data_IF_622931883022
#
_entry.id   IF_622931883022
#
_cell.length_a   1.000
_cell.length_b   1.000
_cell.length_c   1.000
_cell.angle_alpha   90.00
_cell.angle_beta   90.00
_cell.angle_gamma   90.00
#
_symmetry.space_group_name_H-M   'P 1'
#
loop_
_entity.id
_entity.type
_entity.pdbx_description
1 polymer ?
#
# COMPACT_ATOMS: atom_id res chain seq x y z
N UNK A 1 -41.34 36.54 27.10
CA UNK A 1 -41.79 35.45 26.48
C UNK A 1 -41.43 34.53 25.56
N UNK A 2 -40.46 33.68 25.75
CA UNK A 2 -39.82 32.75 24.83
C UNK A 2 -40.76 31.86 23.72
N UNK A 3 -41.45 32.41 22.92
CA UNK A 3 -41.90 31.44 21.99
C UNK A 3 -41.01 30.65 21.21
N UNK A 4 -41.31 29.39 21.48
CA UNK A 4 -40.79 28.25 20.86
C UNK A 4 -40.49 28.18 19.26
N UNK A 5 -39.39 27.73 18.88
CA UNK A 5 -39.11 27.71 16.71
C UNK A 5 -40.17 26.56 16.73
N UNK A 6 -40.50 25.27 17.53
CA UNK A 6 -40.91 24.14 17.21
C UNK A 6 -42.59 24.74 16.49
N UNK A 7 -43.10 25.65 16.97
CA UNK A 7 -44.42 25.96 17.13
C UNK A 7 -44.54 26.73 15.09
N UNK A 8 -43.54 27.04 14.86
CA UNK A 8 -43.19 27.97 13.93
C UNK A 8 -42.77 27.12 12.48
N UNK A 9 -41.84 25.70 13.07
CA UNK A 9 -41.78 24.61 12.37
C UNK A 9 -42.97 24.09 12.09
N UNK A 10 -44.30 23.88 13.11
CA UNK A 10 -45.58 23.08 12.94
C UNK A 10 -46.14 23.56 11.54
N UNK A 11 -46.49 25.33 12.01
CA UNK A 11 -47.11 26.03 11.02
C UNK A 11 -46.92 26.30 9.55
N UNK A 12 -45.41 25.99 9.27
CA UNK A 12 -44.63 25.94 8.06
C UNK A 12 -45.14 24.42 7.46
N UNK A 13 -45.02 23.51 8.50
CA UNK A 13 -45.27 21.87 7.86
C UNK A 13 -46.60 21.47 7.48
N UNK A 14 -47.85 22.27 8.31
CA UNK A 14 -49.04 22.41 7.76
C UNK A 14 -49.65 23.36 6.53
N UNK A 15 -48.80 24.01 6.01
CA UNK A 15 -48.57 24.64 4.60
C UNK A 15 -48.61 23.81 3.31
N UNK A 16 -47.30 23.31 3.78
CA UNK A 16 -46.34 22.36 2.75
C UNK A 16 -47.37 20.94 2.57
N UNK A 17 -47.37 20.05 3.58
CA UNK A 17 -48.74 19.10 3.19
C UNK A 17 -50.08 19.47 3.85
N UNK A 18 -50.77 19.54 2.97
CA UNK A 18 -52.56 19.18 3.59
C UNK A 18 -52.67 18.09 4.57
N UNK A 19 -53.11 18.21 5.57
CA UNK A 19 -53.09 16.37 6.21
C UNK A 19 -54.15 16.15 5.29
N UNK A 20 -53.87 14.60 5.32
CA UNK A 20 -54.23 13.65 4.83
C UNK A 20 -55.81 13.48 4.68
N UNK A 21 -56.38 13.23 4.06
CA UNK A 21 -58.18 13.34 4.07
C UNK A 21 -58.37 12.43 4.71
N UNK A 22 -59.31 12.28 5.76
CA UNK A 22 -59.02 11.49 6.98
C UNK A 22 -60.61 10.52 6.59
N UNK A 23 -61.08 10.73 5.87
CA UNK A 23 -62.40 9.97 4.84
C UNK A 23 -62.32 9.36 3.69
N UNK A 24 -62.56 8.53 3.33
CA UNK A 24 -62.49 7.62 1.84
C UNK A 24 -63.40 8.95 1.01
N UNK A 25 -64.65 9.04 1.27
CA UNK A 25 -65.68 9.95 0.41
C UNK A 25 -64.65 10.93 -0.04
N UNK A 26 -63.72 11.90 0.94
CA UNK A 26 -62.90 12.83 0.34
C UNK A 26 -62.09 12.68 -0.63
N UNK A 27 -61.22 11.80 -0.93
CA UNK A 27 -60.21 11.20 -1.86
C UNK A 27 -61.30 10.42 -2.91
N UNK A 28 -62.27 10.20 -2.89
CA UNK A 28 -63.00 9.85 -4.24
C UNK A 28 -63.52 11.32 -5.17
N UNK A 29 -64.09 12.10 -3.80
CA UNK A 29 -64.02 13.53 -4.39
C UNK A 29 -63.41 14.24 -4.74
N UNK A 30 -61.84 14.22 -5.11
CA UNK A 30 -60.77 14.98 -5.08
C UNK A 30 -60.19 14.24 -6.25
N UNK A 31 -60.16 12.77 -6.43
CA UNK A 31 -60.01 12.26 -7.47
C UNK A 31 -61.05 12.90 -8.77
N UNK A 32 -62.33 12.22 -8.57
CA UNK A 32 -63.09 13.35 -9.56
C UNK A 32 -63.02 14.17 -9.94
N UNK A 33 -62.38 15.39 -9.08
CA UNK A 33 -62.07 16.69 -9.80
C UNK A 33 -60.89 16.79 -10.42
N UNK A 34 -59.93 16.36 -9.84
CA UNK A 34 -58.55 15.64 -10.66
C UNK A 34 -58.86 15.37 -11.69
N UNK A 35 -59.51 13.90 -12.52
CA UNK A 35 -60.13 13.55 -13.81
C UNK A 35 -61.12 14.31 -14.03
N UNK A 36 -62.06 15.21 -13.95
CA UNK A 36 -62.54 16.36 -14.37
C UNK A 36 -61.61 17.74 -14.91
N UNK A 37 -60.63 17.63 -14.20
CA UNK A 37 -59.48 18.73 -14.37
C UNK A 37 -58.64 18.17 -15.65
N UNK A 38 -58.41 16.99 -15.72
CA UNK A 38 -57.55 16.25 -16.48
C UNK A 38 -58.34 16.01 -17.89
N UNK A 39 -59.85 15.63 -17.94
CA UNK A 39 -60.14 15.82 -19.05
C UNK A 39 -60.89 16.79 -19.70
N UNK A 40 -60.88 18.01 -18.92
CA UNK A 40 -61.15 19.00 -19.30
C UNK A 40 -59.95 19.74 -19.93
N UNK A 41 -58.63 19.43 -19.72
CA UNK A 41 -57.28 20.22 -20.23
C UNK A 41 -56.53 19.40 -21.36
N UNK A 42 -57.14 18.11 -21.52
CA UNK A 42 -57.29 16.94 -22.79
C UNK A 42 -58.20 17.37 -23.87
N UNK A 43 -59.61 17.60 -23.68
CA UNK A 43 -60.43 18.26 -24.41
C UNK A 43 -60.05 19.63 -25.20
N UNK A 44 -59.16 20.18 -24.14
CA UNK A 44 -58.97 21.92 -24.49
C UNK A 44 -57.83 21.75 -25.43
N UNK A 45 -56.50 20.43 -25.24
CA UNK A 45 -55.52 20.12 -26.07
C UNK A 45 -55.91 19.45 -27.34
N UNK A 46 -56.96 18.76 -27.69
CA UNK A 46 -57.23 17.83 -28.72
C UNK A 46 -58.76 18.15 -28.58
N UNK A 47 -59.19 19.55 -29.27
CA UNK A 47 -60.38 19.83 -29.71
C UNK A 47 -60.83 18.83 -31.07
N UNK A 48 -62.08 18.12 -30.97
CA UNK A 48 -62.81 17.75 -31.51
C UNK A 48 -62.46 18.30 -33.10
N UNK A 49 -62.03 17.28 -34.13
CA UNK A 49 -62.02 17.70 -36.04
C UNK A 49 -63.34 18.01 -35.89
N UNK A 50 -63.85 19.03 -36.53
CA UNK A 50 -65.26 19.44 -36.97
C UNK A 50 -65.69 18.14 -38.16
N UNK A 51 -66.88 17.97 -38.46
CA UNK A 51 -67.42 16.83 -39.27
C UNK A 51 -67.94 17.89 -40.15
N UNK A 52 -66.87 17.49 -41.48
CA UNK A 52 -66.95 17.55 -42.77
C UNK A 52 -65.31 18.03 -43.52
N UNK A 53 -64.29 17.09 -44.06
CA UNK A 53 -64.97 16.27 -45.23
C UNK A 53 -63.84 14.92 -44.88
N UNK A 54 -64.26 13.86 -45.59
CA UNK A 54 -64.15 12.17 -45.87
C UNK A 54 -63.72 12.85 -47.15
N UNK A 55 -62.02 13.03 -47.60
CA UNK A 55 -61.88 12.64 -48.95
C UNK A 55 -60.47 12.37 -48.99
N UNK A 56 -59.48 11.50 -49.27
CA UNK A 56 -58.23 10.99 -49.97
C UNK A 56 -57.19 11.08 -48.85
N UNK A 57 -56.29 10.31 -48.62
CA UNK A 57 -55.43 9.77 -49.18
C UNK A 57 -54.09 10.70 -48.82
N UNK A 58 -53.14 10.73 -48.10
CA UNK A 58 -52.10 10.21 -48.20
C UNK A 58 -50.63 10.01 -46.85
N UNK A 59 -50.26 8.28 -46.82
CA UNK A 59 -49.39 8.34 -45.81
C UNK A 59 -48.02 9.53 -46.21
N UNK A 60 -47.58 9.96 -44.94
CA UNK A 60 -46.04 10.21 -44.83
C UNK A 60 -45.68 9.46 -43.50
N UNK A 61 -45.03 8.46 -44.55
CA UNK A 61 -43.66 7.62 -43.15
C UNK A 61 -42.52 8.59 -42.64
N UNK A 62 -43.30 9.36 -41.85
CA UNK A 62 -41.80 9.55 -40.60
C UNK A 62 -42.54 9.92 -39.07
N UNK A 63 -42.31 8.83 -38.33
CA UNK A 63 -42.53 9.28 -37.09
C UNK A 63 -42.05 10.09 -36.52
N UNK A 64 -43.02 11.35 -36.03
CA UNK A 64 -43.13 12.33 -35.88
C UNK A 64 -41.59 12.67 -34.72
N UNK A 65 -40.43 13.71 -35.32
CA UNK A 65 -39.31 14.13 -34.77
C UNK A 65 -39.99 15.05 -33.26
N UNK A 66 -41.22 15.71 -33.32
CA UNK A 66 -41.39 16.25 -32.36
C UNK A 66 -42.15 15.22 -31.06
N UNK A 67 -42.47 14.25 -31.39
CA UNK A 67 -43.56 13.23 -30.09
C UNK A 67 -42.00 12.43 -29.69
N UNK A 68 -40.52 12.10 -30.18
CA UNK A 68 -39.46 11.98 -30.16
C UNK A 68 -38.80 12.76 -29.21
N UNK A 69 -38.75 14.00 -29.81
CA UNK A 69 -38.21 14.90 -28.72
C UNK A 69 -39.05 15.71 -27.44
N UNK A 70 -40.42 15.81 -27.67
CA UNK A 70 -41.12 15.41 -25.92
C UNK A 70 -41.03 14.43 -25.03
N UNK A 71 -40.97 13.07 -25.61
CA UNK A 71 -40.79 12.08 -24.79
C UNK A 71 -39.12 12.07 -24.62
N UNK A 72 -38.19 12.85 -24.84
CA UNK A 72 -36.63 13.05 -24.67
C UNK A 72 -36.77 13.86 -23.71
N UNK A 73 -37.38 15.02 -23.72
CA UNK A 73 -37.48 16.29 -23.06
C UNK A 73 -38.31 15.89 -21.38
N UNK A 74 -39.45 14.79 -21.81
CA UNK A 74 -40.11 14.27 -20.77
C UNK A 74 -39.02 13.00 -19.38
N UNK A 75 -38.47 12.24 -20.44
CA UNK A 75 -37.42 11.67 -19.98
C UNK A 75 -36.02 12.35 -19.26
N UNK A 76 -35.97 13.51 -19.66
CA UNK A 76 -34.61 14.38 -19.10
C UNK A 76 -35.33 15.23 -18.17
N UNK A 77 -36.63 15.15 -17.77
CA UNK A 77 -36.76 16.21 -16.68
C UNK A 77 -36.98 15.92 -15.15
N UNK A 78 -36.32 16.59 -14.30
CA UNK A 78 -35.59 16.10 -13.11
C UNK A 78 -36.59 15.70 -11.69
N UNK A 79 -37.84 15.17 -12.12
CA UNK A 79 -38.56 14.42 -11.19
C UNK A 79 -38.22 12.72 -12.02
N UNK A 80 -38.04 12.63 -13.27
CA UNK A 80 -38.11 11.29 -13.60
C UNK A 80 -36.22 10.70 -13.77
N UNK A 81 -35.70 11.55 -13.64
CA UNK A 81 -34.45 11.16 -12.86
C UNK A 81 -34.71 10.33 -11.93
N UNK A 82 -34.43 8.76 -12.70
CA UNK A 82 -34.12 8.13 -10.75
C UNK A 82 -33.17 8.59 -10.48
N UNK A 83 -33.22 9.15 -9.02
CA UNK A 83 -32.44 8.74 -8.48
C UNK A 83 -32.18 7.63 -8.37
N UNK A 84 -30.80 7.16 -7.81
CA UNK A 84 -30.02 5.85 -7.95
C UNK A 84 -31.18 5.11 -6.36
N UNK A 85 -32.21 4.35 -7.17
CA UNK A 85 -33.05 3.44 -5.85
C UNK A 85 -31.87 3.67 -4.36
N UNK A 86 -33.28 4.28 -3.55
CA UNK A 86 -32.42 4.01 -1.94
C UNK A 86 -32.92 2.90 -1.75
N UNK A 87 -32.18 1.64 -1.46
CA UNK A 87 -32.16 0.61 -1.08
C UNK A 87 -32.86 0.66 0.11
N UNK A 88 -34.02 -0.05 0.64
CA UNK A 88 -34.91 -0.39 1.39
C UNK A 88 -34.41 -0.59 2.91
N UNK A 89 -33.83 -0.19 3.96
CA UNK A 89 -33.83 -0.02 5.10
C UNK A 89 -33.45 -0.91 5.31
N UNK A 90 -31.58 -0.97 5.45
CA UNK A 90 -30.69 -2.15 6.17
C UNK A 90 -29.27 -1.19 5.83
N UNK A 91 -29.30 0.33 7.19
CA UNK A 91 -28.09 0.74 7.88
C UNK A 91 -27.32 1.61 6.48
N UNK A 92 -26.08 1.71 7.10
CA UNK A 92 -25.03 2.45 6.10
C UNK A 92 -24.55 1.10 5.23
N UNK A 93 -25.37 0.65 4.13
CA UNK A 93 -23.97 -0.37 3.26
C UNK A 93 -22.96 0.22 2.73
N UNK A 94 -21.96 -0.14 3.26
CA UNK A 94 -20.51 0.04 3.88
C UNK A 94 -20.22 0.18 1.78
N UNK A 95 -19.64 1.46 1.16
CA UNK A 95 -19.17 1.53 0.18
C UNK A 95 -18.42 0.29 0.01
N UNK A 96 -18.32 -0.48 -1.19
CA UNK A 96 -17.47 -1.19 -1.46
C UNK A 96 -16.11 -0.60 -2.12
N UNK A 97 -14.63 -0.72 -1.91
CA UNK A 97 -13.60 -0.37 -2.41
C UNK A 97 -13.36 -0.33 -4.08
N UNK A 98 -14.42 -0.88 -4.77
CA UNK A 98 -14.59 -0.93 -6.04
C UNK A 98 -15.20 0.29 -6.76
N UNK A 99 -16.78 0.53 -5.72
CA UNK A 99 -17.98 1.32 -6.03
C UNK A 99 -17.09 2.57 -6.29
N UNK A 100 -16.60 2.68 -4.67
CA UNK A 100 -15.68 3.85 -5.03
C UNK A 100 -14.40 4.42 -5.83
N UNK A 101 -13.77 3.36 -6.41
CA UNK A 101 -13.47 3.88 -7.69
C UNK A 101 -14.15 4.33 -8.54
N UNK A 102 -15.09 2.82 -9.32
CA UNK A 102 -15.90 3.86 -10.55
C UNK A 102 -16.24 4.94 -10.23
N UNK A 103 -17.33 5.14 -8.85
CA UNK A 103 -17.11 6.59 -8.86
C UNK A 103 -16.64 7.48 -8.76
N UNK A 104 -15.23 7.87 -8.42
CA UNK A 104 -13.77 8.13 -8.74
C UNK A 104 -13.49 8.08 -9.87
N UNK A 105 -13.56 7.94 -11.29
CA UNK A 105 -13.15 7.35 -12.06
C UNK A 105 -14.54 8.50 -13.01
N UNK A 106 -15.40 8.43 -12.91
CA UNK A 106 -16.90 8.81 -13.25
C UNK A 106 -16.76 10.15 -13.33
N UNK A 107 -16.42 10.58 -12.14
CA UNK A 107 -16.10 11.88 -11.32
C UNK A 107 -15.63 12.38 -12.14
N UNK A 108 -14.23 11.87 -12.63
CA UNK A 108 -12.61 12.20 -12.94
C UNK A 108 -12.13 13.14 -11.39
N UNK A 109 -12.37 12.61 -10.47
CA UNK A 109 -11.43 13.13 -9.26
C UNK A 109 -10.58 12.08 -8.21
N UNK A 110 -10.24 11.50 -9.13
CA UNK A 110 -9.16 10.13 -9.05
C UNK A 110 -7.88 11.33 -8.68
N UNK A 111 -7.58 11.15 -7.37
CA UNK A 111 -6.21 12.00 -6.76
C UNK A 111 -5.43 10.88 -6.41
N UNK A 112 -4.25 10.26 -6.55
CA UNK A 112 -3.11 10.16 -5.68
C UNK A 112 -3.52 9.53 -4.23
N UNK A 113 -4.17 10.35 -3.55
CA UNK A 113 -4.13 10.19 -2.15
C UNK A 113 -5.57 9.68 -1.91
N UNK A 114 -6.93 9.72 -3.09
CA UNK A 114 -7.78 8.92 -3.05
C UNK A 114 -7.49 7.12 -3.34
N UNK A 115 -6.83 7.09 -4.36
CA UNK A 115 -6.58 5.79 -4.83
C UNK A 115 -5.35 5.20 -3.56
N UNK A 116 -4.75 5.78 -3.02
CA UNK A 116 -4.18 5.44 -1.99
C UNK A 116 -5.38 4.99 -0.77
N UNK A 117 -6.05 5.90 -0.76
CA UNK A 117 -7.54 5.34 0.12
C UNK A 117 -8.39 4.43 -0.16
N UNK A 118 -8.72 3.99 -1.21
CA UNK A 118 -9.58 3.01 -1.87
C UNK A 118 -8.68 1.30 -1.88
N UNK A 119 -7.61 1.73 -2.14
CA UNK A 119 -6.33 0.79 -2.27
C UNK A 119 -6.44 0.14 -0.72
N UNK A 120 -5.96 0.75 0.09
CA UNK A 120 -5.73 0.37 1.82
C UNK A 120 -7.32 0.01 2.16
N UNK A 121 -8.77 0.78 1.69
CA UNK A 121 -9.50 -0.27 2.45
C UNK A 121 -9.88 -1.06 1.81
N UNK A 122 -9.97 -1.51 0.01
CA UNK A 122 -9.84 -2.64 -0.47
C UNK A 122 -9.02 -3.69 0.14
N UNK A 123 -7.41 -3.32 0.44
CA UNK A 123 -6.76 -4.59 1.03
C UNK A 123 -7.36 -5.23 2.71
N UNK A 124 -8.01 -4.10 3.22
CA UNK A 124 -8.54 -4.67 4.35
C UNK A 124 -9.77 -5.20 4.22
N UNK A 125 -11.13 -4.63 2.93
CA UNK A 125 -11.98 -5.98 2.77
C UNK A 125 -11.32 -7.32 2.43
N UNK A 126 -10.39 -7.72 1.50
CA UNK A 126 -9.99 -8.49 0.84
C UNK A 126 -9.59 -9.93 1.86
N UNK A 127 -9.05 -9.24 3.02
CA UNK A 127 -8.62 -10.33 4.01
C UNK A 127 -9.64 -10.59 5.29
N UNK A 128 -10.85 -9.52 5.01
CA UNK A 128 -12.35 -10.01 5.99
C UNK A 128 -13.37 -10.42 5.15
N UNK A 129 -13.46 -10.34 3.70
CA UNK A 129 -14.41 -10.71 2.93
C UNK A 129 -13.96 -11.00 1.43
N UNK A 130 -13.37 -11.88 0.77
CA UNK A 130 -13.05 -11.69 -0.80
C UNK A 130 -13.85 -11.61 -1.92
N UNK A 131 -14.13 -10.12 -2.15
CA UNK A 131 -15.18 -9.71 -2.92
C UNK A 131 -14.77 -10.49 -4.34
N UNK A 132 -15.89 -10.60 -5.15
CA UNK A 132 -15.80 -11.14 -6.15
C UNK A 132 -15.33 -10.32 -7.38
N UNK A 133 -15.60 -8.53 -7.14
CA UNK A 133 -14.97 -8.02 -8.09
C UNK A 133 -14.29 -7.37 -8.05
N UNK A 134 -13.19 -7.32 -8.71
CA UNK A 134 -11.33 -7.38 -8.43
C UNK A 134 -11.70 -6.22 -8.63
N UNK A 135 -10.09 -4.95 -7.99
CA UNK A 135 -9.82 -3.98 -8.38
C UNK A 135 -8.67 -3.71 -9.06
N UNK A 136 -7.72 -4.61 -9.27
CA UNK A 136 -6.67 -4.43 -9.79
C UNK A 136 -6.64 -4.62 -11.47
N UNK A 137 -7.47 -5.43 -12.16
CA UNK A 137 -7.77 -5.30 -13.57
C UNK A 137 -8.24 -3.80 -14.18
N UNK A 138 -9.25 -3.15 -13.25
CA UNK A 138 -9.51 -2.03 -13.67
C UNK A 138 -8.76 -0.88 -13.46
N UNK A 139 -7.89 -0.78 -12.42
CA UNK A 139 -6.86 -0.27 -11.86
C UNK A 139 -5.88 -0.03 -13.30
N UNK A 140 -5.45 -1.27 -13.49
CA UNK A 140 -4.54 -1.45 -14.68
C UNK A 140 -4.96 -0.82 -15.76
N UNK A 141 -5.98 -1.30 -16.07
CA UNK A 141 -6.97 -0.29 -17.52
C UNK A 141 -7.05 0.92 -17.39
N UNK A 142 -7.12 1.28 -16.01
CA UNK A 142 -7.57 2.71 -15.93
C UNK A 142 -5.89 3.43 -16.49
N UNK A 143 -4.79 2.87 -15.87
CA UNK A 143 -3.34 3.33 -15.51
C UNK A 143 -3.18 3.52 -17.26
N UNK A 144 -3.61 2.10 -17.84
CA UNK A 144 -2.80 2.44 -19.34
C UNK A 144 -3.59 3.05 -20.08
N UNK A 145 -4.96 3.69 -19.95
CA UNK A 145 -5.85 4.64 -20.59
C UNK A 145 -5.12 6.16 -20.47
N UNK A 146 -4.37 6.52 -19.26
CA UNK A 146 -3.81 7.43 -19.18
C UNK A 146 -2.90 7.84 -19.39
N UNK A 147 -2.80 9.26 -19.47
CA UNK A 147 -1.50 10.48 -19.79
C UNK A 147 -0.18 9.64 -19.46
N UNK A 148 1.06 10.08 -20.06
CA UNK A 148 2.30 9.74 -19.99
C UNK A 148 2.48 10.61 -18.15
N UNK A 149 1.99 12.51 -18.17
CA UNK A 149 2.30 12.88 -16.79
C UNK A 149 1.89 11.53 -16.00
N UNK A 150 0.49 11.41 -15.82
CA UNK A 150 0.23 11.13 -14.92
C UNK A 150 0.49 9.32 -14.30
N UNK A 151 0.96 8.86 -15.33
CA UNK A 151 1.59 7.39 -15.02
C UNK A 151 3.05 7.65 -14.48
N UNK A 152 4.12 8.53 -15.12
CA UNK A 152 4.97 9.48 -14.25
C UNK A 152 4.55 9.84 -12.87
N UNK A 153 3.51 10.90 -12.36
CA UNK A 153 3.21 11.04 -11.16
C UNK A 153 2.79 9.77 -10.01
N UNK A 154 2.31 9.17 -10.84
CA UNK A 154 1.96 8.13 -9.71
C UNK A 154 3.16 6.71 -9.78
N UNK A 155 4.05 6.47 -10.38
CA UNK A 155 5.57 6.05 -9.96
C UNK A 155 5.98 6.56 -9.38
N UNK A 156 6.39 7.72 -9.39
CA UNK A 156 7.00 8.97 -8.76
C UNK A 156 6.49 8.78 -7.13
N UNK A 157 5.15 8.46 -6.91
CA UNK A 157 3.99 8.29 -5.31
C UNK A 157 4.83 7.30 -4.64
N UNK A 158 5.80 7.30 -4.01
CA UNK A 158 6.29 5.79 -3.08
C UNK A 158 4.85 5.56 -2.47
N UNK A 159 4.16 5.97 -1.87
CA UNK A 159 3.05 5.85 -0.70
C UNK A 159 1.69 4.97 -1.43
N UNK A 160 1.87 5.01 -3.27
CA UNK A 160 0.64 4.29 -3.81
C UNK A 160 1.40 3.28 -4.21
N UNK A 161 2.85 3.40 -4.68
CA UNK A 161 2.88 1.64 -5.20
C UNK A 161 3.23 0.88 -3.56
N UNK A 162 3.18 1.11 -2.41
CA UNK A 162 3.05 1.01 -1.35
C UNK A 162 1.93 0.04 -0.91
N UNK A 163 0.66 1.02 -1.38
CA UNK A 163 -0.65 0.06 -1.59
C UNK A 163 -1.10 -0.57 -2.80
N UNK A 164 -1.11 0.21 -3.42
CA UNK A 164 -1.28 -0.50 -5.22
C UNK A 164 -0.05 -2.31 -5.35
N UNK A 165 0.53 -1.93 -5.52
CA UNK A 165 1.82 -3.52 -5.37
C UNK A 165 0.89 -4.27 -4.84
N UNK A 166 0.61 -4.50 -3.46
CA UNK A 166 0.18 -5.64 -2.60
C UNK A 166 -1.34 -5.70 -3.00
N UNK A 167 -2.00 -4.83 -3.29
CA UNK A 167 -2.92 -4.89 -3.71
C UNK A 167 -3.42 -5.52 -5.29
N UNK A 168 -2.67 -5.21 -6.68
CA UNK A 168 -1.97 -5.74 -7.61
C UNK A 168 -1.94 -7.90 -7.47
N UNK A 169 -0.95 -8.12 -6.42
CA UNK A 169 -0.60 -9.08 -5.86
C UNK A 169 -1.48 -10.18 -5.67
N UNK A 170 -2.70 -9.56 -4.85
CA UNK A 170 -3.62 -10.11 -4.31
C UNK A 170 -4.35 -10.23 -5.25
N UNK A 171 -4.91 -9.83 -6.13
CA UNK A 171 -5.59 -9.75 -7.97
C UNK A 171 -5.35 -11.06 -8.18
N UNK A 172 -4.22 -11.02 -8.22
CA UNK A 172 -3.51 -12.18 -9.05
C UNK A 172 -2.49 -11.82 -10.59
N UNK A 173 -2.26 -10.43 -10.74
CA UNK A 173 -1.74 -9.60 -11.37
C UNK A 173 -0.61 -9.20 -11.02
N UNK A 174 0.17 -10.06 -11.37
CA UNK A 174 1.81 -10.00 -10.85
C UNK A 174 2.66 -9.84 -12.45
N UNK A 175 2.03 -9.99 -13.52
CA UNK A 175 2.92 -9.57 -14.46
C UNK A 175 2.29 -8.80 -15.11
N UNK A 176 1.56 -8.12 -14.62
CA UNK A 176 0.93 -6.31 -14.83
C UNK A 176 2.03 -5.61 -14.11
N UNK A 177 2.38 -5.79 -12.63
CA UNK A 177 3.66 -5.34 -12.30
C UNK A 177 5.06 -5.84 -13.42
N UNK A 178 5.07 -6.50 -13.17
CA UNK A 178 6.26 -7.17 -14.00
C UNK A 178 6.70 -6.40 -15.30
N UNK A 179 5.30 -6.13 -15.93
CA UNK A 179 5.34 -4.74 -17.32
C UNK A 179 5.72 -3.54 -16.70
N UNK A 180 4.82 -3.11 -15.82
CA UNK A 180 5.38 -1.41 -15.14
C UNK A 180 7.12 -1.84 -15.08
N UNK A 181 7.58 -2.48 -14.33
CA UNK A 181 8.54 -2.92 -14.60
C UNK A 181 9.56 -2.29 -15.37
N UNK A 182 9.30 -3.11 -16.83
CA UNK A 182 10.06 -3.37 -17.78
C UNK A 182 9.49 -1.82 -18.58
N UNK A 183 8.42 -1.07 -18.43
CA UNK A 183 8.38 -0.29 -19.23
C UNK A 183 8.74 1.46 -18.42
N UNK A 184 8.94 1.19 -17.29
CA UNK A 184 10.04 2.21 -16.23
C UNK A 184 11.47 1.40 -16.92
N UNK A 185 12.20 0.62 -17.20
CA UNK A 185 13.27 0.42 -17.59
C UNK A 185 13.62 0.48 -19.17
N UNK A 186 12.65 0.54 -19.69
CA UNK A 186 12.37 1.36 -21.44
C UNK A 186 12.12 2.58 -21.48
N UNK A 187 12.38 3.67 -19.92
CA UNK A 187 11.62 5.12 -19.74
C UNK A 187 10.76 4.85 -20.86
N UNK A 188 9.63 4.19 -21.71
CA UNK A 188 8.56 4.31 -22.44
C UNK A 188 7.62 5.94 -22.25
N UNK A 189 7.24 5.50 -20.99
CA UNK A 189 6.76 6.91 -20.55
C UNK A 189 7.28 8.62 -20.58
N UNK A 190 8.48 8.41 -20.86
CA UNK A 190 9.36 9.62 -20.76
C UNK A 190 9.71 9.98 -22.22
N UNK A 191 9.53 9.38 -23.11
CA UNK A 191 9.40 9.78 -24.69
C UNK A 191 8.98 10.48 -24.96
N UNK A 192 7.57 10.81 -24.85
CA UNK A 192 6.43 11.98 -25.33
C UNK A 192 6.80 13.07 -24.67
N UNK A 193 8.17 13.94 -24.89
CA UNK A 193 7.98 14.99 -25.31
C UNK A 193 9.42 15.50 -25.20
N UNK A 194 10.08 16.11 -26.35
CA UNK A 194 11.58 16.59 -26.38
C UNK A 194 12.35 16.94 -25.22
N UNK A 195 13.48 16.49 -25.16
CA UNK A 195 14.61 16.34 -25.00
C UNK A 195 15.46 15.25 -24.59
N UNK A 196 16.19 14.87 -25.39
CA UNK A 196 16.74 13.53 -25.69
C UNK A 196 18.03 13.78 -24.47
N UNK A 197 17.94 14.39 -23.45
CA UNK A 197 18.87 15.12 -22.36
C UNK A 197 18.43 14.60 -21.00
N UNK A 198 17.98 14.11 -20.57
CA UNK A 198 17.81 13.41 -19.52
C UNK A 198 17.91 12.28 -18.84
N UNK A 199 18.87 11.40 -19.45
CA UNK A 199 19.49 9.74 -18.83
C UNK A 199 18.48 9.95 -17.13
N UNK A 200 17.79 9.17 -16.95
CA UNK A 200 17.45 8.64 -15.51
C UNK A 200 17.26 10.15 -14.66
N UNK A 201 16.33 10.68 -14.68
CA UNK A 201 16.10 11.60 -13.56
C UNK A 201 15.80 10.72 -11.93
N UNK A 202 16.92 11.29 -10.96
CA UNK A 202 17.08 10.51 -9.86
C UNK A 202 15.60 9.92 -9.28
N UNK A 203 14.52 10.72 -10.00
CA UNK A 203 13.33 10.44 -9.35
C UNK A 203 12.52 8.99 -9.96
N UNK A 204 12.94 8.98 -11.11
CA UNK A 204 12.64 8.20 -11.71
C UNK A 204 13.41 6.19 -10.92
N UNK A 205 15.10 6.82 -11.16
CA UNK A 205 15.32 5.53 -10.61
C UNK A 205 14.91 5.40 -9.45
N UNK A 206 14.97 6.15 -8.40
CA UNK A 206 14.05 5.87 -7.30
C UNK A 206 12.48 5.03 -7.05
N UNK A 207 11.65 5.59 -7.92
CA UNK A 207 10.61 4.75 -8.28
C UNK A 207 10.70 3.13 -8.85
N UNK A 208 11.67 3.19 -9.64
CA UNK A 208 12.25 1.82 -10.09
C UNK A 208 12.52 0.48 -8.83
N UNK A 209 13.60 1.74 -7.79
CA UNK A 209 14.36 1.03 -6.52
C UNK A 209 13.23 1.05 -5.55
N UNK A 210 11.90 1.88 -5.62
CA UNK A 210 10.42 1.44 -4.54
C UNK A 210 9.50 0.06 -5.40
N UNK A 211 9.77 0.06 -6.66
CA UNK A 211 8.74 -0.98 -7.28
C UNK A 211 9.45 -2.22 -6.94
N UNK A 212 10.80 -2.33 -7.20
CA UNK A 212 11.80 -3.64 -6.83
C UNK A 212 11.67 -3.95 -5.70
N UNK A 213 11.26 -3.21 -4.67
CA UNK A 213 11.38 -2.94 -2.83
C UNK A 213 10.28 -3.88 -2.86
N UNK A 214 8.91 -3.09 -2.94
CA UNK A 214 7.71 -3.52 -3.12
C UNK A 214 7.41 -5.11 -3.88
N UNK A 215 7.76 -5.26 -4.85
CA UNK A 215 7.97 -6.77 -5.05
C UNK A 215 8.44 -7.93 -4.31
N UNK A 216 9.55 -7.29 -4.04
CA UNK A 216 10.44 -8.40 -2.97
C UNK A 216 9.95 -8.38 -1.55
N UNK A 217 8.73 -7.50 -1.53
CA UNK A 217 8.25 -7.58 0.07
C UNK A 217 7.40 -8.43 0.21
N UNK A 218 6.70 -8.34 -1.54
CA UNK A 218 5.36 -9.33 -1.52
C UNK A 218 6.10 -10.88 -1.74
N UNK A 219 6.93 -11.06 -2.46
CA UNK A 219 7.55 -12.29 -2.62
C UNK A 219 8.18 -13.04 -1.19
N UNK A 220 9.04 -12.13 0.07
CA UNK A 220 8.92 -11.81 1.20
C UNK A 220 7.99 -13.08 2.52
N UNK A 221 6.67 -11.91 1.54
CA UNK A 221 5.86 -12.17 2.72
C UNK A 221 4.79 -13.48 1.71
N UNK A 222 5.15 -14.07 0.75
CA UNK A 222 4.90 -15.76 0.25
C UNK A 222 5.55 -16.49 1.10
N UNK A 223 6.82 -16.03 1.79
CA UNK A 223 7.74 -17.18 2.07
C UNK A 223 8.89 -17.41 1.69
N UNK A 224 9.04 -16.79 -0.13
CA UNK A 224 10.20 -17.01 -0.54
C UNK A 224 10.98 -16.27 -0.85
N UNK A 225 11.87 -15.67 -0.06
CA UNK A 225 13.17 -15.18 0.38
C UNK A 225 14.45 -15.04 -0.81
N UNK A 226 14.60 -16.51 -1.43
CA UNK A 226 15.34 -16.79 -2.64
C UNK A 226 14.84 -16.03 -3.83
N UNK A 227 13.60 -16.31 -3.63
CA UNK A 227 13.24 -15.09 -5.32
C UNK A 227 13.18 -13.45 -5.22
N UNK A 228 13.14 -13.18 -4.03
CA UNK A 228 13.21 -12.17 -3.56
C UNK A 228 14.57 -11.73 -3.48
N UNK A 229 15.68 -12.45 -3.14
CA UNK A 229 17.53 -11.90 -3.57
C UNK A 229 17.71 -12.09 -5.09
N UNK A 230 17.32 -13.06 -5.82
CA UNK A 230 17.39 -13.10 -7.15
C UNK A 230 16.73 -11.99 -7.89
N UNK A 231 15.73 -11.63 -7.34
CA UNK A 231 15.22 -10.04 -7.82
C UNK A 231 16.19 -9.05 -7.61
N UNK A 232 16.59 -8.91 -6.58
CA UNK A 232 17.11 -8.18 -6.02
C UNK A 232 18.61 -7.79 -6.63
N UNK A 233 19.12 -8.99 -6.94
CA UNK A 233 20.38 -9.37 -7.74
C UNK A 233 20.06 -8.77 -9.43
N UNK A 234 19.15 -9.35 -10.03
CA UNK A 234 18.67 -9.11 -11.29
C UNK A 234 18.24 -7.44 -11.50
N UNK A 235 17.81 -7.17 -10.60
CA UNK A 235 17.39 -5.59 -10.76
C UNK A 235 19.06 -5.03 -10.43
N UNK A 236 19.91 -5.22 -9.43
CA UNK A 236 21.25 -4.61 -9.06
C UNK A 236 22.04 -4.45 -10.44
N UNK A 237 22.49 -5.75 -11.06
CA UNK A 237 22.98 -5.93 -12.21
C UNK A 237 22.75 -4.80 -13.64
N UNK A 238 21.05 -5.14 -13.59
CA UNK A 238 20.73 -4.17 -14.78
C UNK A 238 20.75 -2.35 -14.48
N UNK A 239 20.64 -1.79 -12.57
CA UNK A 239 21.18 -0.74 -12.32
C UNK A 239 22.67 -0.31 -12.24
N UNK A 240 23.63 -1.71 -12.50
CA UNK A 240 24.80 -1.16 -12.40
C UNK A 240 25.03 -1.19 -13.83
N UNK A 241 24.51 -1.46 -15.18
CA UNK A 241 24.85 -1.21 -16.20
C UNK A 241 23.82 0.10 -16.74
N UNK A 242 22.80 0.29 -16.23
CA UNK A 242 21.82 1.56 -16.31
C UNK A 242 22.20 2.40 -15.31
N UNK A 243 22.86 3.16 -14.68
CA UNK A 243 23.33 4.19 -13.71
C UNK A 243 23.86 3.77 -12.55
N UNK A 244 25.65 3.52 -12.90
CA UNK A 244 26.45 2.98 -11.57
C UNK A 244 26.00 3.51 -10.61
N UNK A 245 26.32 4.95 -10.67
CA UNK A 245 26.53 5.86 -9.58
C UNK A 245 25.03 5.81 -8.70
N UNK A 246 23.92 5.34 -8.59
CA UNK A 246 22.51 5.37 -8.12
C UNK A 246 22.12 3.59 -7.56
N UNK A 247 22.67 3.10 -6.51
CA UNK A 247 22.08 2.51 -5.68
C UNK A 247 20.94 1.95 -5.94
N UNK A 248 20.37 0.37 -5.67
CA UNK A 248 19.16 0.34 -5.00
C UNK A 248 18.78 0.32 -3.43
N UNK A 249 18.73 1.55 -3.07
CA UNK A 249 19.00 1.25 -1.50
C UNK A 249 17.75 0.71 -0.56
N UNK A 250 16.04 0.82 -1.41
CA UNK A 250 15.07 0.52 -1.03
C UNK A 250 15.25 -0.75 -0.75
N UNK A 251 15.82 -1.59 -1.36
CA UNK A 251 15.36 -2.84 -2.04
C UNK A 251 16.41 -3.72 -1.31
N UNK A 252 17.79 -2.91 -1.28
CA UNK A 252 18.69 -3.54 -0.57
C UNK A 252 18.30 -3.65 1.04
N UNK A 253 17.48 -2.11 1.81
CA UNK A 253 17.30 -2.47 3.05
C UNK A 253 16.17 -2.89 3.22
N UNK A 254 15.57 -3.95 2.42
CA UNK A 254 14.36 -4.80 2.23
C UNK A 254 15.11 -6.34 2.27
N UNK A 255 16.04 -6.50 1.77
CA UNK A 255 16.42 -7.88 1.71
C UNK A 255 17.30 -8.07 3.00
N UNK A 256 18.35 -7.23 3.68
CA UNK A 256 19.14 -6.98 4.51
C UNK A 256 18.49 -7.10 5.78
N UNK A 257 17.25 -6.40 6.34
CA UNK A 257 16.42 -6.72 7.42
C UNK A 257 16.13 -8.24 7.21
N UNK A 258 15.29 -8.53 5.96
CA UNK A 258 14.64 -9.78 6.12
C UNK A 258 15.71 -10.58 6.34
N UNK A 259 17.03 -10.87 5.67
CA UNK A 259 18.18 -11.87 6.35
C UNK A 259 18.22 -11.75 7.43
N UNK A 260 18.69 -10.31 8.03
CA UNK A 260 18.73 -10.02 9.33
C UNK A 260 17.51 -11.01 10.28
N UNK A 261 16.48 -10.69 10.11
CA UNK A 261 15.21 -11.32 10.60
C UNK A 261 14.95 -12.57 10.71
N UNK A 262 15.76 -13.47 9.82
CA UNK A 262 15.55 -14.75 9.55
C UNK A 262 17.10 -15.48 9.56
N UNK A 263 18.10 -15.32 9.96
CA UNK A 263 18.80 -15.32 10.28
C UNK A 263 19.63 -16.55 9.50
N UNK A 264 20.38 -17.56 10.20
CA UNK A 264 20.90 -19.03 9.47
C UNK A 264 19.46 -19.58 8.92
N UNK A 265 18.45 -19.28 8.82
CA UNK A 265 16.57 -19.72 8.37
C UNK A 265 16.13 -19.12 7.00
N UNK A 266 17.32 -18.09 6.28
CA UNK A 266 16.54 -17.24 5.49
C UNK A 266 16.49 -18.02 4.23
N UNK A 267 17.12 -19.50 3.94
CA UNK A 267 16.91 -20.52 2.99
C UNK A 267 17.71 -19.97 1.53
N UNK A 268 18.31 -18.91 1.34
CA UNK A 268 19.08 -18.42 0.33
C UNK A 268 20.20 -18.95 0.21
N UNK A 269 20.15 -19.58 -1.61
CA UNK A 269 21.62 -20.46 -2.14
C UNK A 269 22.68 -19.56 -2.06
N UNK A 270 23.61 -20.26 -1.97
CA UNK A 270 24.93 -19.45 -2.23
C UNK A 270 25.40 -18.86 -3.03
N UNK A 271 25.13 -19.39 -4.26
CA UNK A 271 25.58 -18.59 -5.53
C UNK A 271 24.73 -17.03 -5.16
N UNK A 272 23.28 -17.13 -5.08
CA UNK A 272 22.67 -16.18 -4.66
C UNK A 272 23.13 -15.10 -3.80
N UNK A 273 23.36 -15.19 -2.83
CA UNK A 273 23.99 -14.79 -1.58
C UNK A 273 25.04 -14.06 -1.60
N UNK A 274 26.25 -14.89 -2.83
CA UNK A 274 27.32 -14.07 -3.12
C UNK A 274 27.31 -12.95 -3.96
N UNK A 275 25.93 -13.08 -4.85
CA UNK A 275 25.83 -12.00 -5.39
C UNK A 275 25.14 -10.67 -4.77
N UNK A 276 24.40 -10.90 -3.85
CA UNK A 276 24.07 -9.71 -3.57
C UNK A 276 24.69 -8.94 -2.21
N UNK A 277 25.99 -9.67 -1.70
CA UNK A 277 27.25 -9.65 -1.22
C UNK A 277 27.88 -8.27 -2.42
N UNK A 278 28.04 -8.73 -3.97
CA UNK A 278 28.68 -8.23 -4.51
C UNK A 278 28.20 -6.59 -5.00
N UNK A 279 26.74 -6.82 -4.73
CA UNK A 279 25.98 -5.55 -4.91
C UNK A 279 26.06 -5.05 -3.51
N UNK A 280 26.57 -5.40 -2.39
CA UNK A 280 26.59 -4.34 -1.29
C UNK A 280 26.34 -2.97 -0.97
N UNK A 281 25.61 -2.30 -0.53
CA UNK A 281 25.27 -0.59 -0.53
C UNK A 281 26.63 -0.48 0.57
N UNK A 282 27.64 0.18 0.71
CA UNK A 282 28.21 0.97 1.77
C UNK A 282 27.44 1.66 3.03
N UNK A 283 27.03 1.46 4.17
CA UNK A 283 27.21 2.51 5.44
C UNK A 283 27.08 4.02 4.72
N UNK A 284 28.20 4.17 4.72
CA UNK A 284 28.88 5.90 4.60
C UNK A 284 27.82 6.30 3.83
N UNK A 285 26.70 5.80 2.66
CA UNK A 285 26.36 6.20 1.06
C UNK A 285 24.61 5.92 1.69
N UNK A 286 23.93 5.25 2.69
CA UNK A 286 22.94 5.38 3.07
C UNK A 286 22.50 5.33 4.31
N UNK A 287 23.24 5.09 5.70
CA UNK A 287 23.12 4.19 7.00
C UNK A 287 22.08 3.22 6.51
N UNK A 288 22.76 2.25 6.27
CA UNK A 288 22.58 0.68 5.76
C UNK A 288 22.76 -0.46 6.54
N UNK A 289 22.36 -1.77 6.63
CA UNK A 289 23.08 -2.46 7.23
C UNK A 289 24.00 -3.00 5.82
N UNK A 290 25.52 -2.93 6.60
CA UNK A 290 26.75 -3.19 6.24
C UNK A 290 26.31 -4.79 5.37
N UNK A 291 27.42 -5.06 4.17
CA UNK A 291 28.12 -6.27 4.05
C UNK A 291 28.55 -7.33 4.93
N UNK A 292 29.06 -6.57 6.21
CA UNK A 292 29.66 -7.37 7.12
C UNK A 292 28.45 -7.91 8.29
N UNK A 293 28.10 -7.27 8.61
CA UNK A 293 26.53 -7.80 8.90
C UNK A 293 25.57 -9.53 8.05
N UNK A 294 25.58 -8.65 6.66
CA UNK A 294 25.28 -9.93 6.48
C UNK A 294 26.73 -11.30 6.05
N UNK A 295 27.56 -10.42 6.01
CA UNK A 295 28.58 -11.82 6.17
C UNK A 295 28.44 -13.21 7.20
N UNK A 296 28.08 -12.62 8.09
CA UNK A 296 27.92 -13.52 9.63
C UNK A 296 26.78 -14.88 9.36
N UNK A 297 25.56 -14.24 8.59
CA UNK A 297 24.30 -15.18 7.84
C UNK A 297 24.90 -16.09 6.55
N UNK A 298 26.70 -16.21 5.97
CA UNK A 298 26.82 -16.75 4.96
C UNK A 298 26.63 -18.12 4.86
N UNK A 299 25.44 -18.90 4.12
CA UNK A 299 25.34 -20.30 4.03
C UNK A 299 26.65 -21.14 4.42
N UNK A 300 27.87 -20.85 4.01
CA UNK A 300 28.75 -21.98 3.77
C UNK A 300 30.09 -21.66 4.66
N UNK A 301 30.29 -20.09 4.83
CA UNK A 301 31.18 -19.37 5.42
C UNK A 301 31.31 -18.56 6.79
N UNK A 302 30.20 -19.04 7.32
CA UNK A 302 29.87 -17.10 8.65
C UNK A 302 31.19 -16.92 9.09
N UNK A 303 31.35 -15.48 8.74
CA UNK A 303 32.86 -14.78 9.29
C UNK A 303 32.10 -13.49 9.98
N UNK A 304 32.91 -13.49 11.34
CA UNK A 304 32.53 -12.21 12.31
C UNK A 304 33.75 -11.08 11.94
N UNK A 305 35.25 -11.78 11.52
CA UNK A 305 36.20 -10.44 11.55
C UNK A 305 35.76 -9.17 10.52
N UNK A 306 34.90 -9.20 9.61
CA UNK A 306 34.81 -7.77 8.92
C UNK A 306 33.84 -6.90 9.80
N UNK A 307 33.18 -8.01 10.25
CA UNK A 307 32.17 -6.90 11.16
C UNK A 307 33.39 -6.23 12.59
N UNK A 308 33.76 -7.10 13.29
CA UNK A 308 35.00 -6.52 14.35
C UNK A 308 35.56 -5.35 13.60
N UNK A 309 36.23 -5.53 12.20
CA UNK A 309 37.01 -4.51 12.01
C UNK A 309 36.17 -2.81 12.06
N UNK A 310 34.75 -3.53 11.22
CA UNK A 310 34.17 -2.16 11.39
C UNK A 310 33.68 -1.83 12.24
N UNK A 311 33.56 -2.41 12.98
CA UNK A 311 32.85 -1.47 14.70
C UNK A 311 34.08 -1.40 15.29
N UNK A 312 35.17 -1.81 15.11
CA UNK A 312 36.08 -1.16 16.07
C UNK A 312 36.67 -0.20 15.72
N UNK A 313 36.46 0.36 13.98
CA UNK A 313 36.73 1.89 13.71
C UNK A 313 35.57 2.73 13.87
N UNK A 314 36.55 3.81 14.81
CA UNK A 314 35.53 5.30 15.56
C UNK A 314 34.74 5.61 14.09
N UNK A 315 35.75 5.82 13.17
CA UNK A 315 34.74 6.78 11.71
C UNK A 315 33.19 5.54 11.57
N UNK A 316 32.88 4.77 11.55
CA UNK A 316 32.02 3.67 11.17
C UNK A 316 31.13 3.91 12.93
N UNK A 317 32.34 3.28 13.81
CA UNK A 317 31.16 2.91 14.87
C UNK A 317 29.94 4.35 15.15
N UNK A 318 30.60 5.66 15.25
CA UNK A 318 30.02 6.92 15.43
C UNK A 318 28.52 6.78 15.37
N UNK A 319 28.81 7.42 13.60
CA UNK A 319 27.79 7.05 12.89
C UNK A 319 26.58 5.88 12.87
N UNK A 320 27.32 4.51 12.74
CA UNK A 320 26.18 3.47 13.32
C UNK A 320 25.56 3.71 14.43
N UNK A 321 26.24 4.06 16.27
CA UNK A 321 25.44 4.33 16.93
C UNK A 321 24.64 5.96 16.60
N UNK A 322 24.67 6.45 16.23
CA UNK A 322 23.36 7.58 16.10
C UNK A 322 22.33 7.17 15.36
N UNK A 323 22.68 6.18 14.33
CA UNK A 323 21.85 5.75 13.26
C UNK A 323 21.20 4.53 13.90
N UNK A 324 21.63 2.92 14.63
CA UNK A 324 20.92 2.27 15.23
C UNK A 324 19.79 3.19 16.31
N UNK A 325 20.39 4.34 16.95
CA UNK A 325 19.33 4.40 18.09
C UNK A 325 18.31 4.81 17.64
N UNK A 326 17.72 5.37 15.90
CA UNK A 326 16.71 5.89 15.59
C UNK A 326 16.30 4.94 15.44
N UNK A 327 16.20 3.86 14.25
CA UNK A 327 16.07 2.62 14.57
C UNK A 327 15.09 1.50 15.42
N UNK A 328 14.43 1.69 16.69
CA UNK A 328 14.40 1.10 17.37
C UNK A 328 13.72 -0.54 16.83
N UNK A 329 12.91 -0.86 15.79
CA UNK A 329 12.27 -1.82 15.09
C UNK A 329 13.37 -2.63 14.71
N UNK A 330 14.87 -2.11 14.32
CA UNK A 330 15.96 -2.97 14.45
C UNK A 330 16.65 -3.56 15.41
N UNK A 331 16.49 -2.63 16.58
CA UNK A 331 17.06 -3.28 17.82
C UNK A 331 17.14 -4.26 18.15
N UNK A 332 16.19 -5.19 18.56
CA UNK A 332 16.16 -6.71 18.54
C UNK A 332 17.24 -7.45 17.24
N UNK A 333 17.20 -7.29 16.13
CA UNK A 333 17.74 -7.85 15.50
C UNK A 333 19.27 -8.00 14.82
N UNK A 334 19.59 -5.91 15.50
CA UNK A 334 20.73 -5.98 15.60
C UNK A 334 21.62 -6.87 16.36
N UNK A 335 20.90 -6.35 17.98
CA UNK A 335 21.63 -7.08 19.22
C UNK A 335 21.42 -8.89 19.12
N UNK A 336 20.23 -9.24 18.49
CA UNK A 336 21.08 -10.91 17.75
C UNK A 336 21.85 -11.24 16.71
N UNK A 337 21.91 -10.16 15.80
CA UNK A 337 23.31 -10.38 14.80
C UNK A 337 24.91 -10.13 15.85
N UNK A 338 24.67 -9.31 17.01
CA UNK A 338 26.11 -9.15 17.85
C UNK A 338 26.25 -10.31 18.25
N UNK A 339 24.92 -10.75 19.34
CA UNK A 339 25.40 -11.84 20.41
C UNK A 339 25.68 -12.95 18.98
N UNK A 340 24.96 -13.30 18.02
CA UNK A 340 25.85 -14.30 16.78
C UNK A 340 26.39 -13.99 16.44
N UNK A 341 27.30 -12.78 15.88
CA UNK A 341 28.69 -13.34 16.05
C UNK A 341 29.67 -13.79 17.26
N UNK A 342 28.98 -12.72 18.15
CA UNK A 342 30.02 -13.60 19.77
C UNK A 342 29.71 -15.04 19.61
N UNK A 343 29.24 -15.63 19.26
CA UNK A 343 28.63 -17.16 19.43
C UNK A 343 29.92 -17.84 18.13
N UNK A 344 29.75 -17.21 17.37
CA UNK A 344 30.99 -17.40 16.16
C UNK A 344 31.95 -17.26 16.22
N UNK A 345 32.27 -15.97 17.16
CA UNK A 345 33.52 -15.87 17.40
C UNK A 345 34.38 -16.94 18.39
N UNK A 346 33.02 -17.50 19.55
CA UNK A 346 33.52 -18.23 20.48
C UNK A 346 34.18 -19.69 19.86
N UNK A 347 32.98 -20.31 18.70
CA UNK A 347 33.16 -21.31 17.67
C UNK A 347 34.56 -21.25 16.54
N UNK A 348 34.72 -20.70 16.48
CA UNK A 348 35.90 -19.97 15.95
C UNK A 348 37.18 -19.32 16.87
N UNK A 349 37.60 -20.02 17.99
CA UNK A 349 38.45 -19.68 19.49
C UNK A 349 38.98 -18.36 19.34
N UNK A 350 38.10 -17.38 18.72
CA UNK A 350 38.35 -15.76 18.63
C UNK A 350 37.83 -15.31 20.04
N UNK A 351 38.56 -15.58 21.27
CA UNK A 351 38.13 -15.13 22.65
C UNK A 351 37.91 -13.50 22.77
N UNK A 352 38.95 -12.77 21.75
CA UNK A 352 39.20 -11.60 21.92
C UNK A 352 37.98 -10.93 21.05
N UNK A 353 37.25 -11.34 20.17
CA UNK A 353 36.13 -10.89 19.39
C UNK A 353 34.89 -11.00 20.25
N UNK A 354 35.19 -12.06 20.49
CA UNK A 354 33.67 -12.77 21.52
C UNK A 354 33.90 -11.45 22.27
N UNK A 355 34.77 -11.31 23.43
CA UNK A 355 34.93 -10.20 24.37
C UNK A 355 34.13 -9.08 23.99
N UNK A 356 34.69 -8.27 22.92
CA UNK A 356 34.58 -6.87 22.33
C UNK A 356 32.61 -7.29 21.98
N UNK A 357 32.57 -8.21 21.27
CA UNK A 357 30.91 -8.14 20.75
C UNK A 357 30.05 -8.25 22.06
N UNK A 358 30.70 -8.90 23.19
CA UNK A 358 29.41 -8.89 24.39
C UNK A 358 29.45 -7.19 25.52
N UNK A 359 30.69 -6.81 25.33
CA UNK A 359 31.56 -5.36 25.89
C UNK A 359 30.02 -4.73 25.43
N UNK A 360 30.41 -4.49 23.42
CA UNK A 360 29.35 -3.60 23.16
C UNK A 360 28.02 -3.82 23.47
N UNK A 361 27.92 -5.44 23.48
CA UNK A 361 26.07 -5.71 23.57
C UNK A 361 25.82 -4.89 25.15
N UNK A 362 26.83 -4.93 26.25
CA UNK A 362 26.16 -4.42 27.53
C UNK A 362 26.68 -2.79 27.33
N UNK A 363 27.45 -2.32 26.08
CA UNK A 363 27.20 -0.84 26.88
C UNK A 363 26.28 -0.44 25.45
N UNK A 364 25.37 -0.85 24.87
CA UNK A 364 24.58 0.15 23.59
C UNK A 364 23.28 -0.34 23.51
N UNK A 365 23.20 -1.70 24.18
CA UNK A 365 21.83 -2.22 24.57
C UNK A 365 21.44 -2.49 25.91
N UNK A 366 21.97 -1.72 26.91
CA UNK A 366 21.52 -1.97 28.95
C UNK A 366 20.24 -2.42 28.95
N UNK A 367 19.54 -1.47 28.21
CA UNK A 367 17.72 -1.99 28.34
C UNK A 367 17.16 -3.30 27.99
N UNK A 368 18.01 -4.18 27.43
CA UNK A 368 17.38 -5.22 27.00
C UNK A 368 18.70 -6.56 27.84
N UNK A 369 19.64 -6.29 28.11
CA UNK A 369 20.31 -7.03 29.06
C UNK A 369 20.61 -6.77 30.53
N UNK A 370 19.27 -5.69 30.84
CA UNK A 370 19.53 -5.19 32.28
C UNK A 370 20.76 -4.83 32.71
N UNK A 371 20.78 -3.63 33.40
CA UNK A 371 22.26 -3.02 34.02
C UNK A 371 22.67 -4.26 34.69
N UNK A 372 23.82 -4.66 33.71
CA UNK A 372 25.26 -5.64 34.50
C UNK A 372 26.38 -4.70 35.18
N UNK A 373 24.82 -4.52 36.60
CA UNK A 373 25.88 -3.96 37.79
C UNK A 373 27.83 -4.87 37.79
N UNK A 374 28.49 -3.63 37.68
CA UNK A 374 29.88 -4.42 37.52
C UNK A 374 30.72 -5.50 37.97
N UNK A 375 30.23 -6.66 37.13
CA UNK A 375 31.46 -7.73 37.29
C UNK A 375 33.00 -7.47 37.79
N UNK A 376 32.61 -7.53 38.94
CA UNK A 376 33.90 -7.66 39.40
C UNK A 376 34.98 -8.51 39.16
N UNK A 377 36.15 -8.15 39.02
CA UNK A 377 37.48 -8.37 38.43
C UNK A 377 37.84 -10.10 38.91
N UNK A 378 37.11 -11.15 38.42
CA UNK A 378 37.50 -12.69 39.32
C UNK A 378 38.59 -12.56 37.84
N UNK A 379 40.03 -12.72 38.70
CA UNK A 379 41.06 -13.15 37.69
C UNK A 379 41.14 -14.68 38.89
N UNK A 380 41.13 -15.54 37.64
CA UNK A 380 41.17 -17.26 37.79
C UNK A 380 40.82 -17.95 37.90
N UNK A 381 39.39 -17.54 37.17
CA UNK A 381 38.28 -19.01 36.62
C UNK A 381 38.13 -18.98 34.59
N UNK A 382 38.17 -19.93 34.45
CA UNK A 382 38.40 -20.11 32.38
C UNK A 382 37.78 -19.13 31.94
N UNK A 383 38.52 -17.97 31.09
CA UNK A 383 37.83 -17.06 30.44
C UNK A 383 36.57 -17.31 29.64
N UNK A 384 36.90 -18.40 28.78
CA UNK A 384 35.93 -19.16 28.01
C UNK A 384 34.59 -19.72 29.02
N UNK A 385 34.32 -19.68 30.45
CA UNK A 385 33.24 -20.33 30.95
C UNK A 385 32.57 -18.81 31.46
N UNK A 386 33.37 -17.93 31.45
CA UNK A 386 32.75 -16.53 32.01
C UNK A 386 32.24 -16.07 30.77
N UNK A 387 32.59 -16.10 29.49
CA UNK A 387 32.41 -15.65 28.11
C UNK A 387 30.70 -16.69 27.74
N UNK A 388 31.04 -17.87 28.05
CA UNK A 388 30.34 -18.28 27.64
C UNK A 388 28.40 -18.42 28.37
N UNK A 389 28.83 -17.92 29.87
CA UNK A 389 27.86 -17.51 30.85
C UNK A 389 27.30 -16.52 30.53
N UNK A 390 28.17 -15.48 30.31
CA UNK A 390 27.35 -14.19 29.88
C UNK A 390 26.69 -14.23 28.57
N UNK A 391 27.18 -14.90 27.86
CA UNK A 391 26.34 -15.17 26.30
C UNK A 391 24.85 -15.50 26.40
N UNK A 392 25.02 -16.97 27.49
CA UNK A 392 23.83 -17.44 27.79
C UNK A 392 23.19 -16.65 28.77
N UNK A 393 23.46 -16.02 29.40
CA UNK A 393 22.76 -14.92 30.32
C UNK A 393 21.80 -13.77 28.95
N UNK A 394 22.91 -13.16 28.56
CA UNK A 394 22.45 -12.26 27.19
C UNK A 394 20.99 -12.64 26.64
N UNK A 395 21.51 -14.09 25.98
CA UNK A 395 19.62 -14.38 25.40
C UNK A 395 19.08 -15.06 26.13
N UNK A 396 19.19 -15.64 27.57
CA UNK A 396 18.04 -15.63 28.64
C UNK A 396 17.08 -14.33 28.81
N UNK A 397 17.71 -13.25 28.79
CA UNK A 397 17.04 -11.62 29.20
C UNK A 397 16.67 -11.13 28.17
N UNK A 398 16.95 -11.73 26.67
CA UNK A 398 16.58 -11.33 25.14
C UNK A 398 15.21 -11.95 24.86
N UNK A 399 15.34 -13.24 25.28
CA UNK A 399 14.08 -13.82 25.41
C UNK A 399 13.15 -13.62 26.00
N UNK A 400 13.53 -13.19 27.05
CA UNK A 400 12.57 -12.52 28.11
C UNK A 400 11.91 -11.25 27.86
N UNK A 401 12.72 -10.84 27.13
CA UNK A 401 12.16 -9.34 26.47
C UNK A 401 11.24 -10.06 25.14
N UNK A 402 11.63 -10.83 24.37
CA UNK A 402 11.40 -10.90 23.11
C UNK A 402 10.32 -11.54 23.25
N UNK A 403 9.75 -12.79 24.23
CA UNK A 403 8.03 -12.70 25.06
C UNK A 403 7.28 -11.63 24.96
N UNK A 404 7.69 -10.72 25.49
CA UNK A 404 7.26 -9.07 26.02
C UNK A 404 7.20 -8.71 24.77
N UNK A 405 7.83 -8.51 23.41
CA UNK A 405 7.95 -7.94 22.38
C UNK A 405 7.86 -9.03 21.45
N UNK A 406 6.85 -9.36 21.09
CA UNK A 406 6.56 -10.31 19.91
C UNK A 406 6.48 -9.60 18.75
N UNK A 407 7.30 -9.20 18.18
CA UNK A 407 6.96 -7.93 16.73
C UNK A 407 5.78 -8.74 16.04
N UNK A 408 4.87 -7.55 16.17
CA UNK A 408 3.59 -7.78 14.86
C UNK A 408 3.85 -7.89 13.94
N UNK A 409 4.81 -9.17 13.57
CA UNK A 409 5.36 -9.23 12.38
C UNK A 409 4.61 -10.59 12.02
N UNK A 410 3.17 -9.97 11.76
CA UNK A 410 2.16 -10.63 11.27
C UNK A 410 1.81 -9.23 10.44
N UNK A 411 1.14 -10.21 8.74
CA UNK A 411 1.41 -8.74 7.85
C UNK A 411 0.40 -7.58 7.76
N UNK A 412 1.20 -6.35 8.16
CA UNK A 412 0.30 -5.28 7.66
C UNK A 412 1.21 -4.35 6.38
#
# INVERSE_FOLDING_TARGET
MRVSAVLLLKNLLTRLHPPAPATERESARLLAVLDHAFRKQLDAAHPPPPPEDQQQSHVPTQPSRAVNRHLESLLLHPLLETKPSRPAAHGPTLRTAVDQFDHALRTRTLTVTKLKSISRQYLVQTKSKPSAEKLGPRLAAWLEAENAQTKSTFFQSADVIHDVVPLMYADGLESTVWAWLRSLYQCEWLRVGDTASSAQTPAFLHAQDILVSEMMRMAIRRGSIQDAAAQYVAAAVYRAQSAPTEPLTSSYKRITTAILHKRHRHGIDTSTFEQVLDHAISFSRDRVVTRSFLQLYHPTSPTAETLFHELSNDSFAGPWHSWHRKHKLLHAALLNSVLDAAQLSLEQSKFKHASFFLDLAETQWPDYLGASSSCAKSTTANHTSIITSRLHRARQLLASHASIVRPQLAPT
#
